data_IF_229197823760
#
_entry.id   IF_229197823760
#
_cell.length_a   1.000
_cell.length_b   1.000
_cell.length_c   1.000
_cell.angle_alpha   90.00
_cell.angle_beta   90.00
_cell.angle_gamma   90.00
#
_symmetry.space_group_name_H-M   'P 1'
#
loop_
_entity.id
_entity.type
_entity.pdbx_description
1 polymer ?
#
# COMPACT_ATOMS: atom_id res chain seq x y z
N UNK A 1 -22.72 -14.85 -17.21
CA UNK A 1 -22.07 -13.73 -18.63
C UNK A 1 -21.68 -12.88 -17.42
N UNK A 2 -19.93 -13.03 -17.46
CA UNK A 2 -19.46 -12.33 -16.34
C UNK A 2 -19.19 -10.98 -17.00
N UNK A 3 -19.55 -9.71 -16.65
CA UNK A 3 -19.04 -8.84 -16.91
C UNK A 3 -17.53 -8.15 -16.08
N UNK A 4 -17.07 -8.33 -16.64
CA UNK A 4 -15.49 -7.73 -16.44
C UNK A 4 -15.97 -6.08 -16.41
N UNK A 5 -15.58 -5.76 -15.86
CA UNK A 5 -15.89 -4.12 -15.34
C UNK A 5 -14.73 -3.88 -16.20
N UNK A 6 -14.45 -3.83 -17.44
CA UNK A 6 -13.47 -2.65 -18.27
C UNK A 6 -12.74 -1.86 -17.60
N UNK A 7 -11.79 -2.01 -17.13
CA UNK A 7 -10.50 -1.12 -16.45
C UNK A 7 -10.46 -0.21 -17.40
N UNK A 8 -10.91 0.93 -17.80
CA UNK A 8 -10.81 1.95 -19.29
C UNK A 8 -9.50 2.53 -18.78
N UNK A 9 -8.51 1.83 -19.54
CA UNK A 9 -6.63 1.97 -19.58
C UNK A 9 -6.81 3.22 -19.74
N UNK A 10 -6.67 4.41 -18.97
CA UNK A 10 -7.04 5.52 -18.75
C UNK A 10 -6.10 6.75 -19.09
N UNK A 11 -5.07 6.33 -19.87
CA UNK A 11 -3.37 6.82 -20.05
C UNK A 11 -3.28 8.67 -19.69
N UNK A 12 -2.35 9.06 -18.62
CA UNK A 12 -2.77 10.64 -18.48
C UNK A 12 -0.87 10.58 -18.42
N UNK A 13 -1.45 11.97 -18.49
CA UNK A 13 0.74 12.43 -18.96
C UNK A 13 1.19 12.80 -17.21
N UNK A 14 1.89 12.15 -16.73
CA UNK A 14 2.78 12.59 -15.51
C UNK A 14 3.58 13.94 -16.09
N UNK A 15 3.40 15.04 -14.88
CA UNK A 15 3.74 16.52 -15.24
C UNK A 15 5.38 16.55 -14.70
N UNK A 16 5.79 15.42 -14.29
CA UNK A 16 7.21 15.44 -13.79
C UNK A 16 8.14 15.17 -14.47
N UNK A 17 7.94 13.85 -15.33
CA UNK A 17 8.64 12.84 -16.36
C UNK A 17 8.25 13.28 -17.44
N UNK A 18 6.81 13.96 -18.14
CA UNK A 18 6.22 13.73 -19.37
C UNK A 18 5.67 12.75 -19.65
N UNK A 19 5.91 11.44 -18.98
CA UNK A 19 5.89 10.13 -19.83
C UNK A 19 4.08 9.87 -19.51
N UNK A 20 3.67 9.36 -20.33
CA UNK A 20 2.57 8.33 -20.52
C UNK A 20 2.31 7.67 -19.54
N UNK A 21 1.58 7.05 -18.43
CA UNK A 21 1.26 6.11 -18.26
C UNK A 21 -0.28 5.79 -17.74
N UNK A 22 -0.31 4.43 -16.93
CA UNK A 22 -1.93 4.20 -17.07
C UNK A 22 -1.71 5.12 -15.84
N UNK A 23 -3.55 5.55 -15.63
CA UNK A 23 -3.99 6.17 -14.41
C UNK A 23 -3.76 5.68 -12.90
N UNK A 24 -3.74 4.22 -12.96
CA UNK A 24 -3.80 3.71 -11.88
C UNK A 24 -2.18 4.25 -11.09
N UNK A 25 -1.31 4.37 -12.02
CA UNK A 25 -0.03 4.45 -11.61
C UNK A 25 -0.13 6.22 -11.01
N UNK A 26 -1.03 7.01 -11.27
CA UNK A 26 -0.76 8.23 -10.92
C UNK A 26 -1.71 9.03 -9.87
N UNK A 27 -1.31 10.01 -9.17
CA UNK A 27 -1.94 10.49 -8.64
C UNK A 27 -2.34 12.14 -9.27
N UNK A 28 -3.97 11.98 -8.93
CA UNK A 28 -4.34 13.52 -9.68
C UNK A 28 -4.57 14.64 -8.72
N UNK A 29 -4.20 15.84 -9.43
CA UNK A 29 -3.80 17.17 -8.17
C UNK A 29 -5.44 17.82 -8.94
N UNK A 30 -6.02 19.10 -8.15
CA UNK A 30 -6.77 20.12 -8.69
C UNK A 30 -6.54 21.33 -8.12
N UNK A 31 -6.72 22.31 -8.86
CA UNK A 31 -6.69 23.54 -8.43
C UNK A 31 -7.75 23.47 -7.65
N UNK A 32 -7.58 23.99 -6.25
CA UNK A 32 -8.61 24.73 -5.18
C UNK A 32 -8.97 25.97 -5.64
N UNK A 33 -9.79 26.59 -4.85
CA UNK A 33 -10.58 27.93 -4.44
C UNK A 33 -9.36 28.78 -4.29
N UNK A 34 -8.90 28.80 -3.47
CA UNK A 34 -7.57 29.86 -2.77
C UNK A 34 -6.32 29.33 -3.77
N UNK A 35 -6.41 28.41 -5.05
CA UNK A 35 -5.21 28.83 -5.93
C UNK A 35 -4.03 27.54 -4.60
N UNK A 36 -4.59 26.70 -3.43
CA UNK A 36 -3.98 25.44 -3.33
C UNK A 36 -3.84 24.37 -4.06
N UNK A 37 -2.89 23.55 -4.66
CA UNK A 37 -2.57 22.38 -4.98
C UNK A 37 -3.77 20.79 -3.85
N UNK A 38 -4.56 20.93 -4.58
CA UNK A 38 -5.32 19.90 -3.10
C UNK A 38 -5.14 17.88 -4.19
N UNK A 39 -4.82 17.11 -3.28
CA UNK A 39 -4.83 15.77 -3.65
C UNK A 39 -6.54 15.29 -3.75
N UNK A 40 -6.51 14.88 -5.03
CA UNK A 40 -8.01 13.92 -5.65
C UNK A 40 -7.58 12.39 -5.68
N UNK A 41 -7.24 11.47 -4.59
CA UNK A 41 -7.53 10.22 -4.77
C UNK A 41 -8.47 10.00 -5.04
N UNK A 42 -9.92 10.32 -5.10
CA UNK A 42 -11.02 9.87 -5.36
C UNK A 42 -11.29 10.12 -6.61
N UNK A 43 -10.73 10.82 -7.13
CA UNK A 43 -11.55 11.53 -8.56
C UNK A 43 -12.67 12.29 -8.76
N UNK A 44 -13.06 13.00 -7.94
CA UNK A 44 -14.43 13.41 -7.50
C UNK A 44 -14.31 14.75 -7.62
N UNK A 45 -12.97 15.47 -7.47
CA UNK A 45 -12.94 17.08 -7.35
C UNK A 45 -13.30 17.43 -8.54
N UNK A 46 -13.83 18.60 -9.16
CA UNK A 46 -13.71 19.28 -10.00
C UNK A 46 -12.62 19.71 -10.38
N UNK A 47 -12.54 20.27 -12.11
CA UNK A 47 -11.29 20.89 -12.51
C UNK A 47 -10.61 20.54 -13.07
N UNK A 48 -9.33 21.08 -13.86
CA UNK A 48 -8.55 20.28 -14.87
C UNK A 48 -7.81 18.96 -13.79
N UNK A 49 -7.81 18.13 -14.20
CA UNK A 49 -6.62 17.18 -13.39
C UNK A 49 -5.00 17.32 -13.40
N UNK A 50 -4.53 17.59 -12.80
CA UNK A 50 -2.83 17.53 -12.25
C UNK A 50 -2.36 15.83 -12.14
N UNK A 51 -1.40 15.94 -13.33
CA UNK A 51 -1.44 14.37 -12.52
C UNK A 51 0.14 14.08 -12.31
N UNK A 52 0.17 13.23 -11.68
CA UNK A 52 1.94 12.99 -10.77
C UNK A 52 1.83 11.78 -10.98
N UNK A 53 3.16 11.16 -11.17
CA UNK A 53 3.29 9.48 -10.33
C UNK A 53 3.03 9.52 -9.26
N UNK A 54 2.47 8.41 -8.37
CA UNK A 54 2.37 7.78 -7.11
C UNK A 54 4.10 7.59 -6.30
N UNK A 55 4.75 8.21 -6.37
CA UNK A 55 5.70 8.48 -5.83
C UNK A 55 6.13 9.49 -4.74
N UNK A 56 7.19 9.37 -3.68
CA UNK A 56 7.42 10.50 -3.07
C UNK A 56 8.01 11.44 -3.43
N UNK A 57 8.82 10.86 -4.24
CA UNK A 57 10.31 11.47 -5.12
C UNK A 57 9.38 12.32 -6.29
N UNK A 58 8.44 11.86 -7.14
CA UNK A 58 7.51 12.90 -8.03
C UNK A 58 7.16 13.70 -7.49
N UNK A 59 6.57 13.79 -6.73
CA UNK A 59 5.58 14.79 -5.35
C UNK A 59 6.49 15.58 -5.11
N UNK A 60 7.69 15.64 -4.72
CA UNK A 60 8.96 16.08 -3.80
C UNK A 60 9.38 17.28 -5.58
N UNK A 61 9.47 16.79 -6.25
CA UNK A 61 10.17 17.13 -7.14
C UNK A 61 9.04 17.58 -7.84
N UNK A 62 7.72 17.63 -8.05
CA UNK A 62 6.45 18.70 -8.28
C UNK A 62 6.27 19.92 -8.01
N UNK A 63 6.35 19.65 -6.63
CA UNK A 63 6.49 20.94 -5.31
C UNK A 63 7.72 22.18 -5.70
N UNK A 64 9.07 21.42 -5.98
CA UNK A 64 10.52 21.96 -5.97
C UNK A 64 10.56 22.70 -7.16
N UNK A 65 10.19 21.97 -8.60
CA UNK A 65 10.14 22.41 -9.37
C UNK A 65 9.39 23.49 -9.95
N UNK A 66 8.30 24.00 -9.01
CA UNK A 66 6.78 24.36 -9.74
C UNK A 66 6.19 23.98 -10.75
N UNK A 67 5.89 22.33 -10.90
CA UNK A 67 5.24 21.62 -12.03
C UNK A 67 3.71 21.69 -11.86
N UNK A 68 3.37 21.95 -10.39
CA UNK A 68 1.83 22.03 -10.64
C UNK A 68 1.31 23.43 -11.50
N UNK A 69 1.90 24.55 -10.97
CA UNK A 69 1.58 26.14 -11.58
C UNK A 69 1.70 26.16 -12.95
N UNK A 70 3.09 25.72 -13.70
CA UNK A 70 2.89 25.25 -14.96
C UNK A 70 2.40 24.62 -15.79
N UNK A 71 2.28 23.42 -15.10
CA UNK A 71 1.10 22.95 -15.55
C UNK A 71 -0.79 23.28 -15.92
N UNK A 72 -1.09 23.98 -14.62
CA UNK A 72 -2.07 24.49 -14.40
C UNK A 72 -2.15 25.88 -15.63
N UNK A 73 -1.12 26.30 -15.72
CA UNK A 73 -0.84 28.01 -16.55
C UNK A 73 -1.83 28.92 -15.45
N UNK A 74 -1.23 28.65 -14.41
CA UNK A 74 -1.86 30.16 -13.18
C UNK A 74 -1.13 29.39 -12.24
N UNK A 75 -1.60 30.12 -11.07
CA UNK A 75 -0.01 30.53 -10.11
C UNK A 75 -1.22 29.47 -8.75
N UNK A 76 -0.21 28.56 -8.79
CA UNK A 76 -0.31 27.70 -7.10
C UNK A 76 -0.06 27.28 -6.10
N UNK A 77 -0.04 27.18 -5.17
CA UNK A 77 0.63 26.87 -3.94
C UNK A 77 0.70 25.26 -3.91
N UNK A 78 1.58 24.57 -3.28
CA UNK A 78 1.79 23.42 -3.08
C UNK A 78 2.22 23.51 -1.58
N UNK A 79 2.16 22.56 -0.43
CA UNK A 79 2.77 22.54 1.03
C UNK A 79 3.46 21.94 0.66
N UNK A 80 5.09 22.32 1.46
CA UNK A 80 6.39 21.44 0.94
C UNK A 80 6.07 19.87 1.92
N UNK A 81 5.25 19.86 2.63
CA UNK A 81 4.21 18.13 2.93
C UNK A 81 3.95 17.58 2.23
N UNK A 82 3.53 18.03 1.16
CA UNK A 82 2.22 17.97 0.14
C UNK A 82 2.39 15.73 -0.19
N UNK A 83 3.95 15.88 -0.19
CA UNK A 83 3.99 14.13 -0.17
C UNK A 83 3.49 13.50 1.12
N UNK A 84 3.92 14.05 2.07
CA UNK A 84 3.32 13.67 3.68
C UNK A 84 1.76 13.50 3.35
N UNK A 85 1.34 14.52 3.00
CA UNK A 85 -0.08 14.37 2.70
C UNK A 85 -0.66 13.59 2.12
N UNK A 86 -0.08 13.29 0.99
CA UNK A 86 -0.67 11.94 -0.08
C UNK A 86 -0.70 10.67 0.34
N UNK A 87 0.89 10.40 1.34
CA UNK A 87 0.96 9.50 1.83
C UNK A 87 0.03 8.76 2.68
N UNK A 88 -0.22 9.90 3.96
CA UNK A 88 -1.43 9.48 4.60
C UNK A 88 -2.63 9.35 4.49
N UNK A 89 -2.92 9.85 3.23
CA UNK A 89 -4.54 10.03 2.53
C UNK A 89 -4.30 8.64 1.75
N UNK A 90 -3.54 7.80 1.01
CA UNK A 90 -3.62 6.75 0.74
C UNK A 90 -3.48 5.57 1.60
N UNK A 91 -2.71 5.94 2.55
CA UNK A 91 -2.35 4.60 4.00
C UNK A 91 -4.54 4.31 4.57
N UNK A 92 -4.85 5.95 4.78
CA UNK A 92 -6.06 5.92 4.87
C UNK A 92 -6.93 5.41 4.29
N UNK A 93 -7.36 5.88 2.84
CA UNK A 93 -7.91 5.02 1.97
C UNK A 93 -7.92 3.60 1.56
N UNK A 94 -6.44 2.83 1.71
CA UNK A 94 -6.14 1.26 1.81
C UNK A 94 -7.10 0.84 3.44
N UNK A 95 -6.77 1.63 3.94
CA UNK A 95 -7.38 0.90 5.22
C UNK A 95 -9.01 0.83 5.36
N UNK A 96 -9.83 2.63 4.94
CA UNK A 96 -11.20 2.46 4.32
C UNK A 96 -11.80 0.95 3.38
N UNK A 97 -10.89 0.76 2.82
CA UNK A 97 -11.13 -0.06 1.86
C UNK A 97 -11.17 -1.57 2.68
N UNK A 98 -10.14 -1.77 3.77
CA UNK A 98 -10.14 -3.23 4.28
C UNK A 98 -10.89 -3.35 5.22
N UNK A 99 -11.69 -2.22 5.59
CA UNK A 99 -13.17 -2.53 6.48
C UNK A 99 -14.33 -2.57 5.52
N UNK A 100 -14.09 -2.10 4.36
CA UNK A 100 -15.49 -2.04 3.21
C UNK A 100 -15.41 -4.16 2.85
N UNK A 101 -14.26 -4.33 2.48
CA UNK A 101 -14.01 -5.52 2.36
C UNK A 101 -14.53 -6.96 3.26
N UNK A 102 -13.82 -6.07 4.46
CA UNK A 102 -14.40 -7.29 5.83
C UNK A 102 -15.98 -7.17 6.01
N UNK A 103 -16.27 -6.10 5.91
CA UNK A 103 -18.28 -6.21 5.91
C UNK A 103 -18.90 -6.96 4.43
N UNK A 104 -18.12 -7.00 3.59
CA UNK A 104 -18.60 -8.07 2.50
C UNK A 104 -17.65 -9.08 2.58
N UNK A 105 -17.26 -9.66 3.48
CA UNK A 105 -16.88 -11.16 3.97
C UNK A 105 -16.27 -11.22 3.22
N UNK A 106 -15.23 -10.89 1.96
CA UNK A 106 -13.68 -11.27 1.61
C UNK A 106 -12.34 -10.83 2.38
N UNK A 107 -13.09 -10.09 3.29
CA UNK A 107 -11.45 -10.24 4.21
C UNK A 107 -11.78 -11.06 5.61
N UNK A 108 -10.42 -12.17 5.78
CA UNK A 108 -10.35 -12.93 6.88
C UNK A 108 -9.66 -12.34 7.78
N UNK A 109 -9.90 -12.42 8.60
CA UNK A 109 -8.86 -11.60 10.05
C UNK A 109 -8.89 -13.17 11.22
N UNK A 110 -7.76 -13.18 11.43
CA UNK A 110 -7.09 -14.43 12.62
C UNK A 110 -6.07 -15.34 12.18
N UNK A 111 -5.41 -15.91 13.01
CA UNK A 111 -4.35 -16.87 12.77
C UNK A 111 -4.70 -17.63 11.88
N UNK A 112 -5.46 -18.85 12.55
CA UNK A 112 -6.04 -19.93 12.24
C UNK A 112 -6.69 -19.83 10.67
N UNK A 113 -7.36 -18.57 10.58
CA UNK A 113 -8.94 -18.83 9.32
C UNK A 113 -7.68 -18.09 8.42
N UNK A 114 -7.13 -17.34 8.39
CA UNK A 114 -5.66 -16.89 7.35
C UNK A 114 -4.84 -17.82 6.76
N UNK A 115 -4.08 -18.79 7.97
CA UNK A 115 -3.42 -19.98 7.82
C UNK A 115 -4.46 -20.86 6.88
N UNK A 116 -5.81 -20.95 7.15
CA UNK A 116 -6.79 -21.78 6.08
C UNK A 116 -6.89 -21.29 5.19
N UNK A 117 -6.93 -20.27 4.89
CA UNK A 117 -7.16 -19.40 3.49
C UNK A 117 -5.98 -19.52 2.50
N UNK A 118 -5.11 -19.17 3.19
CA UNK A 118 -3.39 -19.63 2.37
C UNK A 118 -3.91 -20.93 1.83
N UNK A 119 -3.57 -22.28 2.63
CA UNK A 119 -3.72 -23.54 2.17
C UNK A 119 -4.34 -23.47 1.32
N UNK A 120 -5.91 -23.30 1.20
CA UNK A 120 -7.31 -23.50 0.33
C UNK A 120 -6.91 -22.24 -1.19
N UNK A 121 -5.81 -21.56 -1.13
CA UNK A 121 -4.87 -20.88 -2.14
C UNK A 121 -6.22 -19.69 -2.88
N UNK A 122 -6.50 -19.09 -1.46
CA UNK A 122 -7.98 -18.01 -2.18
C UNK A 122 -7.20 -16.26 -2.04
N UNK A 123 -6.49 -16.33 -1.28
CA UNK A 123 -5.75 -14.93 -0.79
C UNK A 123 -4.93 -14.68 -1.65
N UNK A 124 -5.65 -13.32 -2.49
CA UNK A 124 -4.87 -12.08 -3.13
C UNK A 124 -3.71 -11.64 -2.19
N UNK A 125 -4.19 -11.04 -0.85
CA UNK A 125 -2.89 -10.44 -0.51
C UNK A 125 -2.95 -11.24 0.90
N UNK A 126 -2.18 -11.21 1.85
CA UNK A 126 -1.61 -11.64 2.90
C UNK A 126 -1.47 -10.02 4.07
N UNK A 127 -2.20 -9.36 4.99
CA UNK A 127 -1.82 -8.32 5.67
C UNK A 127 -1.23 -8.70 6.79
N UNK A 128 -0.09 -8.58 7.67
CA UNK A 128 0.34 -8.56 8.74
C UNK A 128 0.35 -7.42 9.38
N UNK A 129 0.43 -6.83 10.83
CA UNK A 129 0.89 -5.83 11.87
C UNK A 129 2.61 -5.37 11.17
N UNK A 130 2.61 -4.68 11.34
CA UNK A 130 3.86 -4.24 11.31
C UNK A 130 4.70 -4.48 12.62
N UNK A 131 3.72 -4.29 13.73
CA UNK A 131 4.41 -4.82 14.86
C UNK A 131 3.90 -5.93 15.55
N UNK A 132 3.09 -6.65 14.71
CA UNK A 132 2.90 -8.21 15.20
C UNK A 132 4.26 -8.91 15.61
N UNK A 133 3.90 -10.08 16.13
CA UNK A 133 4.88 -11.12 16.60
C UNK A 133 5.54 -11.59 15.54
N UNK A 134 6.95 -12.13 15.78
CA UNK A 134 8.04 -12.20 14.43
C UNK A 134 7.53 -14.17 14.47
N UNK A 135 6.90 -14.56 15.42
CA UNK A 135 6.73 -15.86 15.27
C UNK A 135 5.73 -16.54 14.66
N UNK A 136 4.41 -15.43 15.02
CA UNK A 136 3.60 -15.62 14.29
C UNK A 136 3.44 -14.96 12.69
N UNK A 137 4.00 -14.57 12.56
CA UNK A 137 4.09 -13.57 11.01
C UNK A 137 5.14 -14.85 10.33
N UNK A 138 6.00 -15.16 11.10
CA UNK A 138 6.95 -16.18 10.45
C UNK A 138 6.06 -17.39 9.77
N UNK A 139 5.36 -18.02 10.64
CA UNK A 139 4.32 -19.03 10.44
C UNK A 139 3.33 -18.53 8.88
N UNK A 140 2.82 -17.44 9.17
CA UNK A 140 1.68 -17.25 8.38
C UNK A 140 2.81 -16.82 7.05
N UNK A 141 3.64 -16.18 6.48
CA UNK A 141 4.80 -16.06 5.65
C UNK A 141 5.42 -17.25 4.72
N UNK A 142 5.47 -18.51 5.90
CA UNK A 142 5.90 -19.48 5.67
C UNK A 142 5.05 -20.31 4.67
N UNK A 143 3.76 -20.30 5.06
CA UNK A 143 2.60 -20.52 4.24
C UNK A 143 2.58 -19.83 2.82
N UNK A 144 2.36 -18.69 2.86
CA UNK A 144 2.53 -17.54 1.70
C UNK A 144 3.27 -17.76 0.59
N UNK A 145 4.45 -18.03 0.84
CA UNK A 145 5.94 -18.33 0.30
C UNK A 145 5.46 -19.59 -1.13
N UNK A 146 4.40 -20.56 -0.84
CA UNK A 146 3.93 -21.28 -1.84
C UNK A 146 2.86 -20.95 -2.36
N UNK A 147 2.43 -19.67 -2.47
CA UNK A 147 1.40 -18.79 -3.26
C UNK A 147 1.34 -17.72 -3.85
N UNK A 148 0.76 -17.11 -4.55
CA UNK A 148 0.50 -16.14 -5.57
C UNK A 148 0.34 -15.13 -4.44
N UNK A 149 0.23 -14.85 -3.38
CA UNK A 149 -0.40 -13.74 -2.85
C UNK A 149 0.70 -12.78 -2.23
N UNK A 150 0.33 -11.68 -2.52
CA UNK A 150 0.97 -10.19 -2.16
C UNK A 150 1.25 -10.20 -1.17
N UNK A 151 2.10 -9.80 -0.01
CA UNK A 151 2.80 -8.89 1.34
C UNK A 151 2.26 -8.04 1.33
N UNK A 152 1.79 -7.24 2.57
CA UNK A 152 1.60 -5.77 2.99
C UNK A 152 1.56 -6.05 4.49
N UNK A 153 2.68 -5.47 5.16
CA UNK A 153 3.09 -5.13 6.62
C UNK A 153 3.21 -3.73 6.56
N UNK A 154 2.55 -2.53 6.32
CA UNK A 154 2.60 -1.24 6.23
C UNK A 154 2.23 -0.82 7.94
N UNK A 155 0.85 -1.41 7.65
CA UNK A 155 -0.31 -1.12 9.20
C UNK A 155 0.02 -1.28 10.25
N UNK A 156 -0.16 -1.09 11.39
CA UNK A 156 -0.20 -1.26 12.75
C UNK A 156 -0.92 -2.12 13.10
N UNK A 157 -0.67 -2.90 14.26
CA UNK A 157 -2.10 -4.06 14.83
C UNK A 157 -3.36 -2.84 15.18
N UNK A 158 -2.87 -1.76 15.40
CA UNK A 158 -4.36 -0.62 16.04
C UNK A 158 -4.72 0.00 14.57
N UNK A 159 -3.81 0.10 13.61
CA UNK A 159 -4.63 0.75 12.43
C UNK A 159 -5.57 -0.29 11.87
N UNK A 160 -4.81 -1.40 12.00
CA UNK A 160 -5.92 -2.74 10.87
C UNK A 160 -6.77 -2.71 12.48
N UNK A 161 -6.86 -2.89 13.51
CA UNK A 161 -8.38 -3.34 14.62
C UNK A 161 -8.98 -2.22 14.08
N UNK A 162 -8.78 -1.05 14.03
CA UNK A 162 -9.58 -0.04 13.69
C UNK A 162 -10.30 -0.13 12.59
N UNK A 163 -9.64 0.26 11.68
CA UNK A 163 -10.23 -0.18 10.44
C UNK A 163 -11.32 -2.05 10.35
N UNK A 164 -10.93 -2.63 10.84
CA UNK A 164 -11.73 -3.87 10.69
C UNK A 164 -12.92 -3.87 11.60
N UNK A 165 -12.68 -2.93 12.97
CA UNK A 165 -13.62 -2.83 13.99
C UNK A 165 -13.60 -4.34 14.81
N UNK A 166 -12.14 -4.89 14.74
CA UNK A 166 -11.79 -5.91 15.83
C UNK A 166 -11.07 -4.86 16.64
N UNK A 167 -10.23 -6.23 18.05
CA UNK A 167 -9.93 -5.64 19.40
C UNK A 167 -8.70 -6.29 18.65
N UNK A 168 -7.86 -7.24 18.33
CA UNK A 168 -6.33 -7.10 17.81
C UNK A 168 -6.36 -8.18 16.60
N UNK A 169 -6.32 -6.92 15.27
CA UNK A 169 -6.22 -7.23 14.49
C UNK A 169 -4.55 -7.50 13.81
N UNK A 170 -3.56 -8.97 13.54
CA UNK A 170 -2.60 -9.19 13.80
C UNK A 170 -2.68 -9.21 11.94
N UNK A 171 -3.47 -10.76 11.82
CA UNK A 171 -3.46 -11.45 10.88
C UNK A 171 -4.46 -11.38 9.81
N UNK A 172 -4.09 -11.15 8.53
CA UNK A 172 -5.45 -11.25 8.09
C UNK A 172 -5.08 -11.47 6.33
N UNK A 173 -6.50 -11.71 5.59
CA UNK A 173 -5.76 -12.31 4.23
C UNK A 173 -7.29 -11.74 3.56
N UNK A 174 -6.87 -10.59 2.16
CA UNK A 174 -7.67 -10.01 1.46
C UNK A 174 -7.86 -11.21 0.29
N UNK A 175 -9.29 -11.90 0.12
CA UNK A 175 -9.73 -12.86 -0.73
C UNK A 175 -9.32 -12.88 -2.09
N UNK A 176 -8.91 -13.26 -3.16
CA UNK A 176 -9.17 -12.83 -4.73
C UNK A 176 -10.47 -12.32 -5.31
N UNK A 177 -10.54 -11.70 -6.16
CA UNK A 177 -11.64 -10.84 -6.54
C UNK A 177 -11.57 -9.30 -7.19
N UNK A 178 -12.95 -8.63 -7.29
CA UNK A 178 -12.87 -7.38 -7.39
C UNK A 178 -12.71 -6.04 -6.29
N UNK A 179 -12.82 -6.54 -5.56
CA UNK A 179 -12.00 -6.44 -4.19
C UNK A 179 -10.42 -6.08 -3.87
N UNK A 180 -10.33 -7.09 -4.19
CA UNK A 180 -8.31 -7.05 -4.06
C UNK A 180 -8.06 -6.73 -5.16
N UNK A 181 -8.52 -6.23 -6.19
CA UNK A 181 -7.92 -5.87 -7.04
C UNK A 181 -8.05 -4.20 -7.46
N UNK A 182 -9.22 -4.12 -7.03
CA UNK A 182 -9.33 -2.48 -6.63
C UNK A 182 -8.54 -1.50 -5.28
N UNK A 183 -8.49 -2.61 -4.55
CA UNK A 183 -7.47 -2.48 -3.08
C UNK A 183 -5.69 -2.61 -3.51
N UNK A 184 -5.78 -3.53 -4.32
CA UNK A 184 -4.30 -3.75 -5.15
C UNK A 184 -3.63 -2.38 -5.70
N UNK A 185 -4.55 -1.27 -6.57
CA UNK A 185 -3.70 -0.30 -6.70
C UNK A 185 -3.92 0.67 -5.89
N UNK A 186 -5.36 1.23 -5.01
CA UNK A 186 -4.71 1.89 -3.42
C UNK A 186 -3.08 1.63 -2.98
N UNK A 187 -2.44 0.51 -2.88
CA UNK A 187 -1.95 0.09 -1.64
C UNK A 187 -0.62 -0.08 -2.86
N UNK A 188 -0.69 -0.13 -3.92
CA UNK A 188 0.58 -0.13 -4.99
C UNK A 188 0.52 1.15 -5.25
N UNK A 189 -0.30 2.14 -5.32
CA UNK A 189 0.32 3.64 -4.97
C UNK A 189 0.96 3.98 -3.70
N UNK A 190 0.56 3.57 -2.72
CA UNK A 190 1.12 3.62 -1.37
C UNK A 190 2.81 3.36 -1.52
N UNK A 191 2.65 2.38 -2.14
CA UNK A 191 4.79 1.77 -2.18
C UNK A 191 5.49 2.67 -2.57
N UNK A 192 4.96 3.18 -3.49
CA UNK A 192 5.33 5.03 -4.09
C UNK A 192 6.30 5.62 -2.83
N UNK A 193 5.53 5.02 -1.46
CA UNK A 193 6.02 6.31 -0.44
C UNK A 193 6.55 5.59 0.71
N UNK A 194 5.95 4.00 0.67
CA UNK A 194 6.77 3.90 2.25
C UNK A 194 6.71 1.80 1.19
N UNK A 195 7.64 1.32 1.59
CA UNK A 195 8.31 0.15 1.51
C UNK A 195 6.75 -1.23 1.88
N UNK A 196 6.04 -1.91 0.99
CA UNK A 196 5.01 -2.57 1.38
C UNK A 196 5.29 -3.72 2.63
N UNK A 197 6.42 -3.83 2.38
CA UNK A 197 7.33 -4.64 3.86
C UNK A 197 8.25 -4.58 4.35
N UNK A 198 8.21 -4.20 5.44
CA UNK A 198 8.93 -3.94 6.60
C UNK A 198 10.22 -4.33 5.97
N UNK A 199 11.28 -3.55 6.39
CA UNK A 199 12.78 -4.36 6.00
C UNK A 199 13.30 -5.19 6.94
N UNK A 200 12.95 -4.87 8.11
CA UNK A 200 13.71 -5.84 9.26
C UNK A 200 12.52 -7.00 9.18
N UNK A 201 11.68 -7.41 8.16
CA UNK A 201 11.65 -8.62 8.40
C UNK A 201 12.13 -9.42 7.48
N UNK A 202 13.39 -9.26 6.70
CA UNK A 202 14.22 -9.98 5.54
C UNK A 202 15.61 -10.25 6.57
N UNK A 203 15.50 -9.94 7.80
CA UNK A 203 17.04 -10.09 8.96
C UNK A 203 17.49 -11.24 9.77
N UNK A 204 16.19 -11.76 9.48
CA UNK A 204 15.88 -13.10 10.61
C UNK A 204 16.76 -14.42 9.90
N UNK A 205 17.40 -14.71 8.80
CA UNK A 205 18.50 -15.20 8.42
C UNK A 205 20.15 -15.54 8.68
N UNK A 206 20.36 -14.70 9.32
CA UNK A 206 21.95 -14.77 9.36
C UNK A 206 22.85 -14.91 10.93
N UNK A 207 21.69 -15.20 11.64
CA UNK A 207 22.27 -15.06 12.71
C UNK A 207 21.99 -17.38 13.49
N UNK A 208 22.31 -18.27 12.54
CA UNK A 208 22.68 -19.41 12.76
C UNK A 208 23.96 -19.89 12.54
N UNK A 209 24.94 -19.93 12.71
CA UNK A 209 26.17 -21.11 12.50
C UNK A 209 27.74 -20.17 12.95
N UNK A 210 27.54 -19.83 14.58
CA UNK A 210 28.94 -20.00 15.26
C UNK A 210 28.79 -20.35 16.54
N UNK A 211 28.59 -21.32 16.95
CA UNK A 211 29.10 -21.59 18.11
C UNK A 211 30.38 -22.52 18.77
N UNK A 212 31.49 -21.22 18.49
CA UNK A 212 32.27 -22.07 18.65
C UNK A 212 32.66 -23.28 19.26
N UNK A 213 33.38 -23.96 19.24
CA UNK A 213 33.66 -25.63 20.01
C UNK A 213 34.97 -24.83 21.17
N UNK A 214 34.87 -25.40 22.74
CA UNK A 214 36.11 -24.87 23.06
C UNK A 214 37.05 -25.96 22.67
N UNK A 215 38.64 -25.03 23.23
CA UNK A 215 39.20 -25.59 22.71
C UNK A 215 39.48 -27.09 24.03
N UNK A 216 40.08 -28.81 23.51
CA UNK A 216 40.35 -29.68 24.42
C UNK A 216 41.77 -29.03 25.09
N UNK A 217 41.94 -28.73 26.21
CA UNK A 217 43.52 -28.93 26.52
C UNK A 217 43.28 -30.27 26.83
N UNK A 218 45.22 -30.57 26.45
CA UNK A 218 45.65 -31.88 26.91
C UNK A 218 46.98 -31.58 27.46
N UNK A 219 47.25 -31.88 28.17
CA UNK A 219 48.55 -32.15 29.02
C UNK A 219 49.63 -31.82 28.65
#
# INVERSE_FOLDING_TARGET
>A
MSLRDATIDRERRDLVSHEVMDESRLIRFVAGPDGQVVPDLGRKLPGRGLWVEASRASIEAAVKKNGFTRAAKTKLTAPADLADVVERLLARRCLDQLGLARREGVLISGFEKTAASLRAGKAAWVLEAADGSADGRGKILALARHQTAKICGVFTADDLSLALGLENAIHAVLLAGGRADRWTIEVERLAGFRPLRPPHWDVSSVEDGSAGAPPTGAS
#
